data_IF_285094448138
#
_entry.id   IF_285094448138
#
_cell.length_a   1.000
_cell.length_b   1.000
_cell.length_c   1.000
_cell.angle_alpha   90.00
_cell.angle_beta   90.00
_cell.angle_gamma   90.00
#
_symmetry.space_group_name_H-M   'P 1'
#
loop_
_entity.id
_entity.type
_entity.pdbx_description
1 polymer ?
#
# COMPACT_ATOMS: atom_id res chain seq x y z
N UNK A 1 14.30 17.69 21.86
CA UNK A 1 14.85 16.50 21.40
C UNK A 1 13.61 16.32 20.19
N UNK A 2 14.05 15.32 18.82
CA UNK A 2 13.08 15.17 17.84
C UNK A 2 11.76 14.19 18.31
N UNK A 3 11.28 14.17 17.19
CA UNK A 3 10.14 13.38 17.86
C UNK A 3 9.79 12.28 17.63
N UNK A 4 9.64 11.31 18.67
CA UNK A 4 9.91 9.94 18.54
C UNK A 4 7.67 9.72 17.97
N UNK A 5 7.69 9.79 16.69
CA UNK A 5 6.11 9.27 16.30
C UNK A 5 6.65 7.63 17.10
N UNK A 6 5.35 7.44 17.64
CA UNK A 6 5.03 5.70 18.17
C UNK A 6 4.16 5.59 16.37
N UNK A 7 5.08 4.79 15.58
CA UNK A 7 5.19 4.58 14.57
C UNK A 7 3.96 3.17 14.60
N UNK A 8 2.63 3.29 14.89
CA UNK A 8 1.94 1.81 15.38
C UNK A 8 2.16 1.15 13.73
N UNK A 9 3.06 0.36 13.84
CA UNK A 9 3.70 -0.37 12.10
C UNK A 9 2.31 -0.70 11.54
N UNK A 10 1.38 -0.79 11.71
CA UNK A 10 0.41 -0.96 10.61
C UNK A 10 -0.51 -0.04 9.87
N UNK A 11 -0.66 1.09 9.98
CA UNK A 11 -1.37 2.56 10.08
C UNK A 11 -0.71 3.52 8.37
N UNK A 12 0.67 3.18 8.47
CA UNK A 12 1.07 4.40 7.58
C UNK A 12 1.98 3.57 6.34
N UNK A 13 1.75 3.28 5.38
CA UNK A 13 1.47 2.83 4.16
C UNK A 13 2.73 4.13 3.44
N UNK A 14 3.71 4.08 2.95
CA UNK A 14 5.01 4.74 2.96
C UNK A 14 4.77 5.37 1.45
N UNK A 15 5.06 6.37 0.80
CA UNK A 15 4.70 6.75 -0.71
C UNK A 15 5.50 5.90 -1.84
N UNK A 16 6.82 5.26 -1.14
CA UNK A 16 7.38 4.08 -1.36
C UNK A 16 7.03 2.95 -1.41
N UNK A 17 6.28 2.63 -0.22
CA UNK A 17 5.70 1.50 -0.25
C UNK A 17 4.55 0.96 -0.93
N UNK A 18 3.48 2.27 -1.09
CA UNK A 18 2.64 2.09 -2.30
C UNK A 18 3.29 2.42 -3.52
N UNK A 19 4.02 2.96 -4.01
CA UNK A 19 4.41 3.04 -5.57
C UNK A 19 5.15 1.06 -5.36
N UNK A 20 5.99 0.52 -4.34
CA UNK A 20 6.22 -0.64 -5.25
C UNK A 20 5.16 -1.65 -5.24
N UNK A 21 3.80 -1.44 -4.00
CA UNK A 21 3.06 -1.64 -4.33
C UNK A 21 2.17 -1.94 -5.66
N UNK A 22 2.00 -0.88 -6.24
CA UNK A 22 1.63 -0.53 -7.34
C UNK A 22 1.89 -1.35 -8.65
N UNK A 23 3.23 -0.91 -8.28
CA UNK A 23 4.33 -1.46 -9.25
C UNK A 23 4.53 -3.12 -9.21
N UNK A 24 4.54 -3.78 -8.33
CA UNK A 24 4.43 -5.11 -8.41
C UNK A 24 2.43 -5.65 -8.80
N UNK A 25 1.25 -5.26 -8.35
CA UNK A 25 0.48 -5.17 -8.93
C UNK A 25 0.30 -5.00 -10.03
N UNK A 26 0.84 -4.27 -10.82
CA UNK A 26 0.96 -4.01 -12.39
C UNK A 26 2.08 -5.34 -13.35
N UNK A 27 2.97 -5.32 -12.29
CA UNK A 27 3.93 -6.68 -13.27
C UNK A 27 3.06 -8.20 -12.79
N UNK A 28 2.11 -8.18 -12.00
CA UNK A 28 2.37 -9.62 -11.38
C UNK A 28 0.33 -9.84 -10.93
N UNK A 29 -0.06 -8.52 -11.81
CA UNK A 29 -1.64 -8.98 -10.75
C UNK A 29 -1.74 -8.40 -9.92
N UNK A 30 -2.94 -9.13 -8.94
CA UNK A 30 -3.93 -9.21 -8.04
C UNK A 30 -3.22 -10.51 -7.09
N UNK A 31 -2.36 -10.44 -7.41
CA UNK A 31 -1.34 -11.36 -7.06
C UNK A 31 -0.51 -10.95 -5.42
N UNK A 32 -1.74 -11.45 -4.84
CA UNK A 32 -1.02 -10.56 -3.39
C UNK A 32 -0.04 -10.68 -2.71
N UNK A 33 -0.13 -12.68 -2.62
CA UNK A 33 0.83 -13.46 -1.72
C UNK A 33 2.34 -13.07 -2.21
N UNK A 34 2.32 -12.85 -3.75
CA UNK A 34 3.39 -12.94 -3.93
C UNK A 34 4.33 -11.30 -4.13
N UNK A 35 3.16 -10.39 -4.10
CA UNK A 35 3.15 -8.65 -3.77
C UNK A 35 3.53 -8.66 -2.31
N UNK A 36 3.13 -9.35 -1.41
CA UNK A 36 3.61 -9.45 -0.26
C UNK A 36 4.69 -10.00 0.37
N UNK A 37 5.33 -10.71 -0.41
CA UNK A 37 6.70 -11.64 -0.48
C UNK A 37 8.01 -10.31 -0.94
N UNK A 38 7.32 -9.87 -1.99
CA UNK A 38 8.38 -8.57 -2.43
C UNK A 38 8.28 -8.03 -1.82
N UNK A 39 7.10 -7.59 -1.18
CA UNK A 39 7.57 -6.15 -0.20
C UNK A 39 7.99 -6.81 1.20
N UNK A 40 8.12 -7.91 1.39
CA UNK A 40 8.56 -8.57 2.54
C UNK A 40 7.96 -7.79 4.03
N UNK A 41 7.69 -6.50 3.70
CA UNK A 41 7.22 -6.09 5.29
C UNK A 41 5.86 -6.31 5.66
N UNK A 42 5.11 -6.47 4.62
CA UNK A 42 3.67 -6.24 4.54
C UNK A 42 2.91 -7.62 4.49
N UNK A 43 1.52 -8.19 5.07
CA UNK A 43 0.78 -8.93 4.68
C UNK A 43 0.20 -9.00 3.45
N UNK A 44 -0.14 -10.39 2.39
CA UNK A 44 -1.47 -10.24 1.71
C UNK A 44 -2.48 -9.08 1.61
N UNK A 45 -2.98 -9.58 2.71
CA UNK A 45 -4.14 -9.06 2.83
C UNK A 45 -4.29 -7.51 3.05
N UNK A 46 -2.98 -6.93 3.63
CA UNK A 46 -2.93 -5.77 3.86
C UNK A 46 -2.72 -4.85 2.14
N UNK A 47 -1.85 -5.39 1.32
CA UNK A 47 -2.00 -4.80 0.30
C UNK A 47 -2.85 -5.08 -0.55
N UNK A 48 -3.66 -6.45 -0.64
CA UNK A 48 -4.97 -5.77 -1.11
C UNK A 48 -6.15 -4.69 -0.71
N UNK A 49 -6.16 -4.56 0.53
CA UNK A 49 -7.03 -3.17 1.34
C UNK A 49 -6.16 -2.06 0.80
N UNK A 50 -5.50 -1.91 1.17
CA UNK A 50 -4.78 -1.06 0.51
C UNK A 50 -4.72 -0.56 -1.14
N UNK A 51 -4.54 -1.42 -2.14
CA UNK A 51 -5.00 -1.35 -3.16
C UNK A 51 -6.36 -1.35 -3.60
N UNK A 52 -7.15 -1.46 -3.32
CA UNK A 52 -8.33 -1.33 -3.37
C UNK A 52 -8.44 0.37 -2.37
N UNK A 53 -8.60 1.04 -1.54
CA UNK A 53 -8.76 2.34 -0.96
C UNK A 53 -7.87 2.90 -1.91
N UNK A 54 -6.80 2.77 -2.70
CA UNK A 54 -6.10 3.80 -3.70
C UNK A 54 -6.70 3.78 -5.04
N UNK A 55 -7.23 2.79 -5.74
CA UNK A 55 -8.25 3.12 -6.72
C UNK A 55 -9.20 3.56 -6.17
N UNK A 56 -10.61 3.13 -5.24
CA UNK A 56 -11.55 4.13 -4.84
C UNK A 56 -11.01 5.36 -4.36
N UNK A 57 -9.78 6.35 -4.36
CA UNK A 57 -9.34 7.61 -4.07
C UNK A 57 -8.99 8.27 -5.19
N UNK A 58 -8.76 7.44 -6.53
CA UNK A 58 -8.31 7.88 -7.24
C UNK A 58 -9.71 8.26 -8.29
N UNK A 59 -10.84 7.55 -8.29
CA UNK A 59 -12.35 7.43 -8.34
C UNK A 59 -13.05 8.75 -7.68
N UNK A 60 -12.13 9.48 -6.44
CA UNK A 60 -13.10 10.46 -5.93
C UNK A 60 -12.35 12.05 -6.23
N UNK A 61 -11.52 11.84 -7.06
CA UNK A 61 -11.32 13.25 -7.70
C UNK A 61 -12.10 13.81 -8.49
N UNK A 62 -12.83 13.81 -8.86
CA UNK A 62 -13.84 14.56 -9.23
C UNK A 62 -15.01 15.25 -8.12
N UNK A 63 -14.70 15.58 -7.44
CA UNK A 63 -15.25 16.51 -6.57
C UNK A 63 -15.07 18.48 -6.69
N UNK A 64 -15.98 18.52 -7.98
CA UNK A 64 -15.32 19.81 -8.24
C UNK A 64 -15.38 21.50 -6.94
#
# INVERSE_FOLDING_TARGET
>A
MRRQQHHLPLLHWSRNETRKLISYVNEFGENWEQVATLLGSRNALECERRYRRLIRKNNRRSHK
#
